data_IF_273428048569
#
_entry.id   IF_273428048569
#
_cell.length_a   1.000
_cell.length_b   1.000
_cell.length_c   1.000
_cell.angle_alpha   90.00
_cell.angle_beta   90.00
_cell.angle_gamma   90.00
#
_symmetry.space_group_name_H-M   'P 1'
#
loop_
_entity.id
_entity.type
_entity.pdbx_description
1 polymer ?
2 non-polymer ?
#
# COMPACT_ATOMS: atom_id res chain seq x y z
N UNK A 1 -20.29 7.09 -26.46
CA UNK A 1 -19.61 7.47 -25.22
C UNK A 1 -18.68 6.35 -24.73
N UNK A 2 -17.59 6.14 -25.46
CA UNK A 2 -16.57 5.20 -25.00
C UNK A 2 -15.67 5.81 -23.95
N UNK A 3 -15.45 7.13 -24.01
CA UNK A 3 -14.50 7.80 -23.10
C UNK A 3 -15.10 8.08 -21.73
N UNK A 4 -16.42 8.23 -21.61
CA UNK A 4 -17.03 8.29 -20.29
C UNK A 4 -16.82 6.99 -19.55
N UNK A 5 -16.84 5.87 -20.29
CA UNK A 5 -16.49 4.58 -19.70
C UNK A 5 -15.08 4.60 -19.16
N UNK A 6 -14.15 5.25 -19.86
CA UNK A 6 -12.77 5.30 -19.39
C UNK A 6 -12.65 6.16 -18.13
N UNK A 7 -13.33 7.31 -18.10
CA UNK A 7 -13.29 8.13 -16.89
C UNK A 7 -13.88 7.39 -15.69
N UNK A 8 -15.03 6.74 -15.87
CA UNK A 8 -15.61 5.95 -14.79
C UNK A 8 -14.69 4.82 -14.36
N UNK A 9 -14.06 4.14 -15.31
CA UNK A 9 -13.19 3.02 -14.97
C UNK A 9 -11.98 3.51 -14.19
N UNK A 10 -11.45 4.69 -14.53
CA UNK A 10 -10.37 5.27 -13.75
C UNK A 10 -10.80 5.58 -12.33
N UNK A 11 -11.89 6.32 -12.16
CA UNK A 11 -12.31 6.69 -10.82
C UNK A 11 -12.81 5.48 -10.04
N UNK A 12 -13.14 4.38 -10.72
CA UNK A 12 -13.58 3.17 -10.02
C UNK A 12 -12.40 2.33 -9.58
N UNK A 13 -11.35 2.25 -10.40
CA UNK A 13 -10.16 1.53 -9.98
C UNK A 13 -9.30 2.30 -9.01
N UNK A 14 -9.48 3.62 -8.96
CA UNK A 14 -8.81 4.46 -7.99
C UNK A 14 -9.08 4.01 -6.57
N UNK A 15 -10.35 3.82 -6.23
CA UNK A 15 -10.72 3.46 -4.87
C UNK A 15 -10.32 2.08 -4.42
N UNK A 16 -9.56 1.36 -5.24
CA UNK A 16 -9.23 -0.02 -4.90
C UNK A 16 -8.25 -0.13 -3.74
N UNK A 17 -7.46 0.92 -3.50
CA UNK A 17 -6.49 0.90 -2.41
C UNK A 17 -6.37 2.26 -1.73
N UNK A 18 -7.43 3.07 -1.78
CA UNK A 18 -7.29 4.45 -1.33
C UNK A 18 -7.42 4.60 0.17
N UNK A 19 -8.06 3.66 0.86
CA UNK A 19 -8.25 3.78 2.30
C UNK A 19 -6.95 3.49 3.05
N UNK A 20 -6.28 2.40 2.70
CA UNK A 20 -5.00 2.07 3.33
C UNK A 20 -3.96 3.14 3.01
N UNK A 21 -3.98 3.67 1.80
CA UNK A 21 -3.03 4.72 1.45
C UNK A 21 -3.30 5.99 2.21
N UNK A 22 -4.57 6.37 2.36
CA UNK A 22 -4.89 7.52 3.18
C UNK A 22 -4.49 7.33 4.64
N UNK A 23 -4.71 6.13 5.16
CA UNK A 23 -4.31 5.83 6.53
C UNK A 23 -2.80 5.98 6.70
N UNK A 24 -2.02 5.38 5.79
CA UNK A 24 -0.57 5.43 5.92
C UNK A 24 -0.01 6.82 5.66
N UNK A 25 -0.72 7.66 4.92
CA UNK A 25 -0.22 9.01 4.73
C UNK A 25 -0.60 9.91 5.90
N UNK A 26 -1.70 9.60 6.59
CA UNK A 26 -2.03 10.34 7.81
C UNK A 26 -1.27 9.84 9.03
N UNK A 27 -0.70 8.64 8.95
CA UNK A 27 -0.01 8.05 10.10
C UNK A 27 1.05 8.94 10.73
N UNK A 28 1.79 9.79 10.01
CA UNK A 28 2.73 10.69 10.69
C UNK A 28 2.10 11.61 11.74
N UNK A 29 0.77 11.63 11.87
CA UNK A 29 0.12 12.35 12.95
C UNK A 29 -0.62 11.46 13.92
N UNK A 30 -1.00 10.25 13.53
CA UNK A 30 -1.72 9.35 14.44
C UNK A 30 -0.80 8.80 15.51
N UNK A 31 0.44 8.51 15.17
CA UNK A 31 1.45 8.19 16.17
C UNK A 31 1.67 9.45 17.00
N UNK A 32 2.33 9.30 18.15
CA UNK A 32 2.63 10.38 19.10
C UNK A 32 1.41 10.82 19.91
N UNK A 33 0.22 10.27 19.65
CA UNK A 33 -0.92 10.52 20.53
C UNK A 33 -1.60 9.23 20.94
N UNK A 34 -0.98 8.09 20.64
CA UNK A 34 -1.46 6.77 20.97
C UNK A 34 -0.43 6.08 21.86
N UNK A 35 -0.83 5.03 22.59
CA UNK A 35 0.14 4.38 23.48
C UNK A 35 1.26 3.67 22.74
N UNK A 36 1.03 3.24 21.50
CA UNK A 36 2.02 2.39 20.84
C UNK A 36 3.24 3.18 20.41
N UNK A 37 3.06 4.20 19.59
CA UNK A 37 4.20 4.98 19.14
C UNK A 37 4.94 4.28 18.02
N UNK A 38 6.25 4.08 18.23
CA UNK A 38 7.13 3.66 17.15
C UNK A 38 6.93 2.20 16.77
N UNK A 39 6.20 1.43 17.56
CA UNK A 39 5.93 0.03 17.25
C UNK A 39 4.74 -0.17 16.32
N UNK A 40 3.94 0.87 16.08
CA UNK A 40 2.65 0.70 15.43
C UNK A 40 2.76 0.14 14.01
N UNK A 41 3.67 0.60 13.15
CA UNK A 41 3.75 -0.02 11.82
C UNK A 41 4.09 -1.50 11.86
N UNK A 42 4.85 -1.93 12.87
CA UNK A 42 5.24 -3.34 12.94
C UNK A 42 4.04 -4.25 13.04
N UNK A 43 3.01 -3.86 13.79
CA UNK A 43 1.77 -4.60 13.81
C UNK A 43 0.96 -4.32 12.55
N UNK A 44 0.73 -3.03 12.24
CA UNK A 44 -0.10 -2.66 11.10
C UNK A 44 0.29 -3.37 9.81
N UNK A 45 1.51 -3.87 9.70
CA UNK A 45 1.87 -4.63 8.51
C UNK A 45 1.42 -6.09 8.60
N UNK A 46 1.67 -6.73 9.75
CA UNK A 46 1.26 -8.13 9.91
C UNK A 46 -0.26 -8.26 9.90
N UNK A 47 -0.95 -7.27 10.45
CA UNK A 47 -2.42 -7.28 10.42
C UNK A 47 -2.91 -7.19 8.98
N UNK A 48 -2.41 -6.22 8.23
CA UNK A 48 -2.82 -6.06 6.84
C UNK A 48 -2.54 -7.31 6.04
N UNK A 49 -1.43 -7.99 6.33
CA UNK A 49 -1.10 -9.19 5.55
C UNK A 49 -1.82 -10.44 6.02
N UNK A 50 -2.19 -10.54 7.29
CA UNK A 50 -3.07 -11.62 7.73
C UNK A 50 -4.48 -11.42 7.20
N UNK A 51 -4.84 -10.19 6.87
CA UNK A 51 -6.13 -9.92 6.26
C UNK A 51 -6.23 -10.56 4.87
N UNK A 52 -5.19 -11.25 4.44
CA UNK A 52 -5.25 -12.05 3.23
C UNK A 52 -6.06 -13.28 3.41
N UNK A 53 -6.75 -13.40 4.55
CA UNK A 53 -7.74 -14.47 4.70
C UNK A 53 -8.96 -14.19 3.82
N UNK A 54 -9.12 -12.97 3.33
CA UNK A 54 -10.23 -12.61 2.48
C UNK A 54 -10.15 -13.28 1.12
N UNK A 55 -9.16 -12.92 0.30
CA UNK A 55 -9.08 -13.51 -1.05
C UNK A 55 -9.01 -15.02 -1.06
N UNK A 56 -8.35 -15.63 -0.08
CA UNK A 56 -8.37 -17.08 0.02
C UNK A 56 -9.79 -17.60 0.17
N UNK A 57 -10.59 -16.96 1.02
CA UNK A 57 -11.97 -17.41 1.22
C UNK A 57 -12.83 -17.15 -0.02
N UNK A 58 -12.61 -16.02 -0.69
CA UNK A 58 -13.37 -15.74 -1.90
C UNK A 58 -13.06 -16.77 -2.98
N UNK A 59 -11.79 -17.17 -3.10
CA UNK A 59 -11.45 -18.22 -4.06
C UNK A 59 -12.05 -19.55 -3.66
N UNK A 60 -12.02 -19.88 -2.37
CA UNK A 60 -12.64 -21.11 -1.91
C UNK A 60 -14.13 -21.14 -2.25
N UNK A 61 -14.81 -20.02 -2.08
CA UNK A 61 -16.25 -19.97 -2.32
C UNK A 61 -16.56 -19.94 -3.81
N UNK A 62 -15.65 -19.40 -4.63
CA UNK A 62 -15.82 -19.48 -6.08
C UNK A 62 -15.64 -20.92 -6.56
N UNK A 63 -14.74 -21.67 -5.94
CA UNK A 63 -14.49 -23.04 -6.36
C UNK A 63 -15.57 -23.99 -5.86
N UNK A 64 -16.08 -23.76 -4.65
CA UNK A 64 -17.03 -24.69 -4.05
C UNK A 64 -18.39 -24.63 -4.74
N UNK A 65 -19.01 -23.45 -4.76
CA UNK A 65 -20.35 -23.27 -5.32
C UNK A 65 -20.37 -22.05 -6.23
N UNK A 66 -19.83 -22.19 -7.44
CA UNK A 66 -19.80 -21.03 -8.37
C UNK A 66 -21.18 -20.58 -8.80
N UNK A 67 -22.19 -21.45 -8.66
CA UNK A 67 -23.54 -21.08 -9.06
C UNK A 67 -24.09 -19.95 -8.20
N UNK A 68 -23.86 -20.01 -6.89
CA UNK A 68 -24.40 -18.99 -6.00
C UNK A 68 -23.61 -17.68 -6.12
N UNK A 69 -22.40 -17.75 -6.67
CA UNK A 69 -21.56 -16.57 -6.76
C UNK A 69 -22.22 -15.46 -7.57
N UNK A 70 -22.20 -14.25 -7.02
CA UNK A 70 -22.72 -13.06 -7.66
C UNK A 70 -21.78 -11.91 -7.36
N UNK A 71 -21.30 -11.24 -8.41
CA UNK A 71 -20.12 -10.38 -8.25
C UNK A 71 -20.49 -8.97 -7.80
N UNK A 72 -21.55 -8.40 -8.38
CA UNK A 72 -21.94 -7.02 -8.09
C UNK A 72 -22.42 -6.85 -6.64
N UNK A 73 -23.17 -7.79 -6.07
CA UNK A 73 -23.43 -7.68 -4.62
C UNK A 73 -22.15 -7.73 -3.80
N UNK A 74 -21.19 -8.56 -4.23
CA UNK A 74 -19.92 -8.63 -3.52
C UNK A 74 -19.22 -7.28 -3.52
N UNK A 75 -19.17 -6.63 -4.69
CA UNK A 75 -18.43 -5.37 -4.79
C UNK A 75 -19.18 -4.25 -4.09
N UNK A 76 -20.52 -4.25 -4.13
CA UNK A 76 -21.27 -3.24 -3.41
C UNK A 76 -21.11 -3.42 -1.90
N UNK A 77 -21.10 -4.66 -1.44
CA UNK A 77 -20.77 -4.94 -0.05
C UNK A 77 -19.41 -4.36 0.31
N UNK A 78 -18.40 -4.60 -0.53
CA UNK A 78 -17.07 -4.10 -0.24
C UNK A 78 -17.05 -2.59 -0.14
N UNK A 79 -17.67 -1.88 -1.09
CA UNK A 79 -17.61 -0.43 -1.08
C UNK A 79 -18.40 0.18 0.06
N UNK A 80 -19.57 -0.36 0.38
CA UNK A 80 -20.33 0.14 1.50
C UNK A 80 -19.63 -0.09 2.83
N UNK A 81 -19.05 -1.28 3.00
CA UNK A 81 -18.26 -1.54 4.20
C UNK A 81 -17.09 -0.58 4.29
N UNK A 82 -16.46 -0.27 3.16
CA UNK A 82 -15.38 0.71 3.16
C UNK A 82 -15.84 2.07 3.65
N UNK A 83 -16.98 2.55 3.13
CA UNK A 83 -17.45 3.87 3.52
C UNK A 83 -17.81 3.94 5.00
N UNK A 84 -18.55 2.93 5.49
CA UNK A 84 -18.95 2.95 6.89
C UNK A 84 -17.73 2.79 7.80
N UNK A 85 -16.77 1.97 7.39
CA UNK A 85 -15.57 1.79 8.20
C UNK A 85 -14.76 3.07 8.25
N UNK A 86 -14.78 3.86 7.18
CA UNK A 86 -14.08 5.15 7.22
C UNK A 86 -14.81 6.13 8.14
N UNK A 87 -16.14 6.19 8.06
CA UNK A 87 -16.87 7.10 8.95
C UNK A 87 -16.65 6.72 10.40
N UNK A 88 -16.55 5.42 10.68
CA UNK A 88 -16.29 4.97 12.05
C UNK A 88 -14.85 5.30 12.46
N UNK A 89 -13.89 4.97 11.61
CA UNK A 89 -12.49 5.28 11.88
C UNK A 89 -12.29 6.76 12.16
N UNK A 90 -13.15 7.61 11.59
CA UNK A 90 -13.07 9.03 11.90
C UNK A 90 -13.21 9.29 13.39
N UNK A 91 -14.01 8.48 14.09
CA UNK A 91 -14.32 8.78 15.49
C UNK A 91 -13.59 7.83 16.45
N UNK A 92 -13.35 6.59 16.03
CA UNK A 92 -12.89 5.55 16.94
C UNK A 92 -11.39 5.27 16.83
N UNK A 93 -10.61 6.18 16.25
CA UNK A 93 -9.19 5.90 16.12
C UNK A 93 -8.44 6.14 17.42
N UNK A 94 -8.78 7.20 18.16
CA UNK A 94 -8.03 7.57 19.36
C UNK A 94 -8.60 6.95 20.63
N UNK A 95 -9.70 6.20 20.55
CA UNK A 95 -10.22 5.53 21.72
C UNK A 95 -9.28 4.41 22.13
N UNK A 96 -9.00 4.30 23.42
CA UNK A 96 -8.11 3.28 23.95
C UNK A 96 -8.76 2.57 25.13
N UNK A 97 -8.63 1.25 25.15
CA UNK A 97 -9.21 0.40 26.18
C UNK A 97 -8.12 -0.10 27.12
N UNK A 98 -8.48 -0.31 28.38
CA UNK A 98 -7.57 -0.87 29.36
C UNK A 98 -7.78 -2.36 29.41
N UNK A 99 -6.88 -3.12 28.77
CA UNK A 99 -6.98 -4.57 28.74
C UNK A 99 -5.60 -5.16 29.01
N UNK A 100 -5.59 -6.37 29.57
CA UNK A 100 -4.37 -7.17 29.70
C UNK A 100 -3.29 -6.44 30.49
N UNK A 101 -3.73 -5.60 31.44
CA UNK A 101 -2.82 -4.81 32.28
C UNK A 101 -1.95 -3.88 31.43
N UNK A 102 -2.59 -3.03 30.64
CA UNK A 102 -1.88 -2.07 29.83
C UNK A 102 -2.80 -1.39 28.86
N UNK A 103 -2.35 -0.25 28.35
CA UNK A 103 -3.08 0.43 27.30
C UNK A 103 -2.82 -0.24 25.97
N UNK A 104 -3.88 -0.41 25.18
CA UNK A 104 -3.76 -1.01 23.86
C UNK A 104 -4.76 -0.35 22.94
N UNK A 105 -4.45 -0.34 21.64
CA UNK A 105 -5.35 0.25 20.64
C UNK A 105 -6.05 -0.89 19.90
N UNK A 106 -7.14 -1.37 20.49
CA UNK A 106 -7.88 -2.49 19.92
C UNK A 106 -8.77 -2.02 18.78
N UNK A 107 -9.42 -0.86 18.96
CA UNK A 107 -10.27 -0.33 17.89
C UNK A 107 -9.47 -0.06 16.63
N UNK A 108 -8.31 0.59 16.77
CA UNK A 108 -7.43 0.86 15.63
C UNK A 108 -7.07 -0.45 14.91
N UNK A 109 -6.65 -1.46 15.67
CA UNK A 109 -6.20 -2.70 15.05
C UNK A 109 -7.33 -3.41 14.31
N UNK A 110 -8.51 -3.53 14.94
CA UNK A 110 -9.58 -4.28 14.28
C UNK A 110 -10.15 -3.50 13.10
N UNK A 111 -10.23 -2.17 13.22
CA UNK A 111 -10.71 -1.39 12.07
C UNK A 111 -9.72 -1.42 10.93
N UNK A 112 -8.42 -1.45 11.22
CA UNK A 112 -7.43 -1.63 10.17
C UNK A 112 -7.57 -3.01 9.55
N UNK A 113 -7.88 -4.02 10.35
CA UNK A 113 -8.14 -5.34 9.81
C UNK A 113 -9.31 -5.31 8.85
N UNK A 114 -10.36 -4.55 9.17
CA UNK A 114 -11.52 -4.48 8.28
C UNK A 114 -11.19 -3.73 6.99
N UNK A 115 -10.51 -2.58 7.10
CA UNK A 115 -10.11 -1.85 5.89
C UNK A 115 -9.19 -2.68 5.01
N UNK A 116 -8.24 -3.39 5.62
CA UNK A 116 -7.33 -4.22 4.85
C UNK A 116 -8.06 -5.40 4.24
N UNK A 117 -9.08 -5.93 4.92
CA UNK A 117 -9.90 -6.99 4.33
C UNK A 117 -10.62 -6.49 3.09
N UNK A 118 -11.20 -5.29 3.18
CA UNK A 118 -11.90 -4.70 2.04
C UNK A 118 -10.95 -4.48 0.88
N UNK A 119 -9.79 -3.85 1.13
CA UNK A 119 -8.88 -3.55 0.02
C UNK A 119 -8.20 -4.80 -0.53
N UNK A 120 -7.91 -5.79 0.32
CA UNK A 120 -7.32 -7.03 -0.18
C UNK A 120 -8.32 -7.82 -1.00
N UNK A 121 -9.61 -7.77 -0.64
CA UNK A 121 -10.62 -8.47 -1.42
C UNK A 121 -10.93 -7.73 -2.71
N UNK A 122 -10.79 -6.41 -2.71
CA UNK A 122 -10.96 -5.67 -3.96
C UNK A 122 -9.95 -6.12 -5.01
N UNK A 123 -8.73 -6.44 -4.60
CA UNK A 123 -7.70 -6.82 -5.56
C UNK A 123 -8.13 -8.00 -6.41
N UNK A 124 -8.80 -8.98 -5.82
CA UNK A 124 -9.19 -10.18 -6.55
C UNK A 124 -10.63 -10.12 -7.07
N UNK A 125 -11.46 -9.23 -6.54
CA UNK A 125 -12.81 -9.11 -7.07
C UNK A 125 -12.95 -8.01 -8.12
N UNK A 126 -11.89 -7.25 -8.38
CA UNK A 126 -12.01 -6.17 -9.35
C UNK A 126 -11.52 -6.54 -10.74
N UNK A 127 -10.63 -7.53 -10.86
CA UNK A 127 -10.14 -7.88 -12.20
C UNK A 127 -11.17 -8.61 -13.03
N UNK A 128 -11.78 -9.73 -12.58
CA UNK A 128 -12.77 -10.40 -13.43
C UNK A 128 -14.03 -9.59 -13.69
N UNK A 129 -14.13 -8.37 -13.16
CA UNK A 129 -15.22 -7.49 -13.55
C UNK A 129 -14.92 -6.81 -14.88
N UNK A 130 -13.64 -6.55 -15.15
CA UNK A 130 -13.26 -5.94 -16.42
C UNK A 130 -13.14 -6.93 -17.56
N UNK A 131 -13.29 -8.23 -17.29
CA UNK A 131 -13.22 -9.22 -18.36
C UNK A 131 -14.46 -9.17 -19.26
N UNK A 132 -15.61 -8.73 -18.74
CA UNK A 132 -16.81 -8.65 -19.56
C UNK A 132 -16.92 -7.32 -20.30
N UNK A 133 -16.25 -6.28 -19.81
CA UNK A 133 -16.29 -4.97 -20.45
C UNK A 133 -15.43 -4.98 -21.71
N UNK A 134 -15.41 -3.87 -22.49
CA UNK A 134 -14.49 -3.82 -23.63
C UNK A 134 -13.04 -3.89 -23.19
N UNK A 135 -12.21 -4.43 -24.09
CA UNK A 135 -10.79 -4.53 -23.80
C UNK A 135 -10.11 -3.16 -23.90
N UNK A 136 -10.66 -2.27 -24.73
CA UNK A 136 -10.12 -0.93 -24.87
C UNK A 136 -10.28 -0.10 -23.60
N UNK A 137 -11.08 -0.57 -22.64
CA UNK A 137 -11.28 0.13 -21.37
C UNK A 137 -10.46 -0.48 -20.25
N UNK A 138 -9.58 -1.44 -20.55
CA UNK A 138 -8.85 -2.16 -19.51
C UNK A 138 -7.64 -1.39 -19.00
N UNK A 139 -7.11 -0.46 -19.80
CA UNK A 139 -5.86 0.20 -19.43
C UNK A 139 -6.09 1.35 -18.46
N UNK A 140 -7.14 2.14 -18.69
CA UNK A 140 -7.43 3.25 -17.79
C UNK A 140 -7.77 2.78 -16.39
N UNK A 141 -8.20 1.52 -16.26
CA UNK A 141 -8.23 0.87 -14.95
C UNK A 141 -6.87 0.97 -14.27
N UNK A 142 -5.80 0.72 -15.03
CA UNK A 142 -4.46 0.74 -14.44
C UNK A 142 -4.03 2.17 -14.12
N UNK A 143 -4.49 3.14 -14.89
CA UNK A 143 -4.23 4.54 -14.54
C UNK A 143 -4.88 4.88 -13.20
N UNK A 144 -6.13 4.47 -13.02
CA UNK A 144 -6.78 4.68 -11.73
C UNK A 144 -6.07 3.97 -10.61
N UNK A 145 -5.68 2.72 -10.84
CA UNK A 145 -4.91 1.97 -9.84
C UNK A 145 -3.65 2.71 -9.44
N UNK A 146 -2.88 3.18 -10.42
CA UNK A 146 -1.66 3.88 -10.10
C UNK A 146 -1.91 5.16 -9.32
N UNK A 147 -2.93 5.91 -9.70
CA UNK A 147 -3.20 7.17 -9.02
C UNK A 147 -4.02 7.01 -7.76
N UNK A 148 -4.30 5.77 -7.34
CA UNK A 148 -4.99 5.53 -6.07
C UNK A 148 -4.34 6.27 -4.90
N UNK A 149 -3.05 6.58 -4.98
CA UNK A 149 -2.37 7.21 -3.88
C UNK A 149 -2.06 8.68 -4.00
N UNK A 150 -2.57 9.37 -5.02
CA UNK A 150 -2.14 10.75 -5.25
C UNK A 150 -2.94 11.75 -4.43
N UNK A 151 -4.27 11.56 -4.34
CA UNK A 151 -5.09 12.60 -3.70
C UNK A 151 -4.98 12.63 -2.19
N UNK A 152 -4.95 11.49 -1.47
CA UNK A 152 -4.66 11.58 -0.03
C UNK A 152 -3.33 12.25 0.25
N UNK A 153 -2.35 12.02 -0.60
CA UNK A 153 -1.05 12.67 -0.44
C UNK A 153 -1.16 14.18 -0.61
N UNK A 154 -1.99 14.63 -1.54
CA UNK A 154 -2.15 16.07 -1.75
C UNK A 154 -2.92 16.72 -0.60
N UNK A 155 -3.95 16.04 -0.09
CA UNK A 155 -4.66 16.57 1.08
C UNK A 155 -3.71 16.65 2.26
N UNK A 156 -2.82 15.66 2.41
CA UNK A 156 -1.86 15.70 3.50
C UNK A 156 -0.85 16.82 3.30
N UNK A 157 -0.40 17.04 2.07
CA UNK A 157 0.55 18.12 1.81
C UNK A 157 -0.09 19.50 1.99
N UNK A 158 -1.40 19.60 1.83
CA UNK A 158 -2.07 20.83 2.24
C UNK A 158 -2.29 20.87 3.75
N UNK A 159 -2.30 19.71 4.41
CA UNK A 159 -2.46 19.66 5.85
C UNK A 159 -1.18 20.08 6.56
N UNK A 160 -0.13 19.28 6.41
CA UNK A 160 1.22 19.69 6.76
C UNK A 160 1.96 19.85 8.07
N UNK A 161 1.46 19.25 9.14
CA UNK A 161 2.24 19.17 10.37
C UNK A 161 3.75 19.36 10.34
N UNK A 216 -2.28 21.12 14.10
CA UNK A 216 -2.05 21.14 12.66
C UNK A 216 -3.05 22.05 11.96
N UNK A 217 -3.11 21.94 10.63
CA UNK A 217 -4.01 22.78 9.85
C UNK A 217 -5.46 22.39 10.09
N UNK A 218 -5.75 21.09 10.13
CA UNK A 218 -7.05 20.59 10.57
C UNK A 218 -6.89 19.16 11.06
N UNK A 219 -7.71 18.79 12.04
CA UNK A 219 -7.60 17.52 12.72
C UNK A 219 -7.74 16.35 11.75
N UNK A 220 -7.24 15.17 12.13
CA UNK A 220 -7.43 13.98 11.27
C UNK A 220 -8.89 13.62 11.03
N UNK A 221 -9.82 14.15 11.82
CA UNK A 221 -11.24 13.87 11.62
C UNK A 221 -11.69 14.36 10.25
N UNK A 222 -11.30 15.58 9.87
CA UNK A 222 -11.71 16.13 8.59
C UNK A 222 -11.06 15.36 7.44
N UNK A 223 -9.81 14.94 7.62
CA UNK A 223 -9.16 14.12 6.60
C UNK A 223 -9.90 12.80 6.41
N UNK A 224 -10.28 12.14 7.50
CA UNK A 224 -10.96 10.87 7.35
C UNK A 224 -12.37 11.05 6.79
N UNK A 225 -13.01 12.18 7.09
CA UNK A 225 -14.31 12.44 6.45
C UNK A 225 -14.15 12.68 4.95
N UNK A 226 -13.06 13.35 4.55
CA UNK A 226 -12.75 13.45 3.11
C UNK A 226 -12.55 12.08 2.49
N UNK A 227 -11.85 11.20 3.21
CA UNK A 227 -11.71 9.82 2.74
C UNK A 227 -13.07 9.17 2.54
N UNK A 228 -13.99 9.41 3.48
CA UNK A 228 -15.34 8.85 3.36
C UNK A 228 -16.06 9.39 2.13
N UNK A 229 -15.88 10.68 1.84
CA UNK A 229 -16.52 11.28 0.67
C UNK A 229 -15.95 10.70 -0.62
N UNK A 230 -14.64 10.51 -0.68
CA UNK A 230 -14.03 9.90 -1.86
C UNK A 230 -14.53 8.48 -2.06
N UNK A 231 -14.64 7.71 -0.97
CA UNK A 231 -15.18 6.36 -1.09
C UNK A 231 -16.64 6.40 -1.53
N UNK A 232 -17.39 7.41 -1.10
CA UNK A 232 -18.77 7.55 -1.55
C UNK A 232 -18.84 7.83 -3.04
N UNK A 233 -17.90 8.62 -3.55
CA UNK A 233 -17.87 8.89 -5.00
C UNK A 233 -17.52 7.64 -5.79
N UNK A 234 -16.58 6.84 -5.31
CA UNK A 234 -16.31 5.56 -5.96
C UNK A 234 -17.54 4.65 -5.91
N UNK A 235 -18.27 4.68 -4.79
CA UNK A 235 -19.49 3.91 -4.67
C UNK A 235 -20.52 4.34 -5.73
N UNK A 236 -20.70 5.64 -5.90
CA UNK A 236 -21.64 6.15 -6.90
C UNK A 236 -21.20 5.74 -8.30
N UNK A 237 -19.91 5.84 -8.58
CA UNK A 237 -19.43 5.53 -9.93
C UNK A 237 -19.62 4.06 -10.28
N UNK A 238 -19.38 3.15 -9.34
CA UNK A 238 -19.52 1.74 -9.68
C UNK A 238 -20.95 1.35 -10.02
N UNK A 239 -21.93 2.18 -9.64
CA UNK A 239 -23.33 1.81 -9.90
C UNK A 239 -23.67 1.85 -11.39
N UNK A 240 -22.94 2.64 -12.17
CA UNK A 240 -23.28 2.84 -13.58
C UNK A 240 -22.65 1.78 -14.48
N UNK A 241 -21.63 1.07 -14.02
CA UNK A 241 -20.93 0.14 -14.90
C UNK A 241 -21.78 -1.10 -15.22
N UNK A 242 -22.66 -1.49 -14.30
CA UNK A 242 -23.53 -2.65 -14.56
C UNK A 242 -24.95 -2.24 -14.94
N UNK A 243 -25.25 -0.95 -14.91
CA UNK A 243 -26.60 -0.49 -15.27
C UNK A 243 -26.68 -0.32 -16.77
N UNK A 295 14.68 -23.35 -23.76
CA UNK A 295 15.79 -23.68 -22.88
C UNK A 295 15.27 -24.16 -21.52
N UNK A 296 15.95 -23.73 -20.45
CA UNK A 296 15.56 -24.14 -19.11
C UNK A 296 14.26 -23.45 -18.69
N UNK A 297 13.42 -24.14 -17.91
CA UNK A 297 12.14 -23.54 -17.50
C UNK A 297 12.27 -22.43 -16.49
N UNK A 298 13.47 -22.18 -15.97
CA UNK A 298 13.63 -21.25 -14.86
C UNK A 298 13.39 -19.80 -15.26
N UNK A 299 13.38 -19.52 -16.57
CA UNK A 299 13.29 -18.13 -17.02
C UNK A 299 11.99 -17.47 -16.57
N UNK A 300 10.92 -18.24 -16.41
CA UNK A 300 9.68 -17.68 -15.88
C UNK A 300 9.72 -17.59 -14.36
N UNK A 301 10.24 -18.63 -13.71
CA UNK A 301 10.32 -18.63 -12.25
C UNK A 301 11.15 -17.45 -11.75
N UNK A 302 12.10 -16.97 -12.56
CA UNK A 302 12.91 -15.83 -12.15
C UNK A 302 12.06 -14.60 -11.94
N UNK A 303 11.09 -14.35 -12.83
CA UNK A 303 10.27 -13.15 -12.72
C UNK A 303 9.34 -13.23 -11.52
N UNK A 304 8.74 -14.41 -11.28
CA UNK A 304 7.90 -14.57 -10.11
C UNK A 304 8.71 -14.38 -8.83
N UNK A 305 9.90 -14.96 -8.77
CA UNK A 305 10.73 -14.80 -7.59
C UNK A 305 11.12 -13.34 -7.40
N UNK A 306 11.38 -12.62 -8.49
CA UNK A 306 11.75 -11.22 -8.35
C UNK A 306 10.58 -10.37 -7.89
N UNK A 307 9.36 -10.68 -8.35
CA UNK A 307 8.20 -9.91 -7.88
C UNK A 307 7.94 -10.19 -6.40
N UNK A 308 8.05 -11.45 -6.00
CA UNK A 308 7.93 -11.78 -4.59
C UNK A 308 8.96 -11.03 -3.76
N UNK A 309 10.22 -11.00 -4.22
CA UNK A 309 11.28 -10.34 -3.49
C UNK A 309 11.02 -8.84 -3.38
N UNK A 310 10.68 -8.19 -4.50
CA UNK A 310 10.50 -6.75 -4.48
C UNK A 310 9.30 -6.35 -3.63
N UNK A 311 8.21 -7.13 -3.67
CA UNK A 311 7.06 -6.79 -2.85
C UNK A 311 7.33 -7.08 -1.39
N UNK A 312 8.11 -8.11 -1.07
CA UNK A 312 8.52 -8.32 0.31
C UNK A 312 9.33 -7.14 0.81
N UNK A 313 10.17 -6.58 -0.05
CA UNK A 313 11.00 -5.45 0.35
C UNK A 313 10.21 -4.17 0.53
N UNK A 314 9.20 -3.92 -0.31
CA UNK A 314 8.55 -2.61 -0.27
C UNK A 314 7.21 -2.61 0.43
N UNK A 315 6.64 -3.77 0.75
CA UNK A 315 5.35 -3.87 1.44
C UNK A 315 5.49 -4.32 2.88
N UNK A 316 6.30 -5.34 3.14
CA UNK A 316 6.41 -5.89 4.47
C UNK A 316 7.62 -5.45 5.26
N UNK A 317 8.80 -5.48 4.65
CA UNK A 317 10.02 -5.28 5.43
C UNK A 317 10.29 -3.81 5.71
N UNK A 318 10.47 -3.02 4.67
CA UNK A 318 10.89 -1.64 4.89
C UNK A 318 9.79 -0.75 5.45
N UNK A 319 8.50 -0.96 5.12
CA UNK A 319 7.46 -0.21 5.83
C UNK A 319 7.37 -0.55 7.31
N UNK A 320 7.90 -1.70 7.74
CA UNK A 320 7.76 -2.14 9.12
C UNK A 320 8.67 -1.38 10.07
N UNK A 321 9.72 -0.73 9.56
CA UNK A 321 10.67 -0.03 10.41
C UNK A 321 10.82 1.41 9.93
N UNK A 322 9.74 1.97 9.37
CA UNK A 322 9.83 3.33 8.84
C UNK A 322 10.02 4.35 9.94
N UNK A 323 9.54 4.07 11.16
CA UNK A 323 9.69 5.04 12.24
C UNK A 323 11.15 5.19 12.65
N UNK A 324 11.81 4.07 12.99
CA UNK A 324 13.23 4.13 13.33
C UNK A 324 14.06 4.74 12.22
N UNK A 325 13.70 4.47 10.96
CA UNK A 325 14.50 4.98 9.84
C UNK A 325 14.33 6.48 9.69
N UNK A 326 13.09 6.97 9.65
CA UNK A 326 12.81 8.34 9.23
C UNK A 326 12.60 9.31 10.37
N UNK A 327 11.86 8.94 11.42
CA UNK A 327 11.40 9.93 12.38
C UNK A 327 12.54 10.50 13.23
N UNK A 328 13.73 9.87 13.19
CA UNK A 328 14.83 10.33 14.02
C UNK A 328 15.29 11.74 13.66
N UNK A 329 15.11 12.15 12.41
CA UNK A 329 15.49 13.49 11.98
C UNK A 329 14.49 14.55 12.39
N UNK A 330 13.41 14.18 13.05
CA UNK A 330 12.38 15.11 13.42
C UNK A 330 11.04 14.73 12.83
N UNK A 331 10.03 15.54 13.07
CA UNK A 331 8.70 15.25 12.52
C UNK A 331 8.61 15.48 11.02
N UNK A 332 9.21 16.58 10.54
CA UNK A 332 9.05 16.97 9.15
C UNK A 332 9.71 15.97 8.22
N UNK A 333 10.81 15.36 8.67
CA UNK A 333 11.43 14.30 7.88
C UNK A 333 10.45 13.16 7.62
N UNK A 334 9.79 12.67 8.67
CA UNK A 334 8.84 11.58 8.49
C UNK A 334 7.64 12.01 7.67
N UNK A 335 7.12 13.21 7.95
CA UNK A 335 6.02 13.77 7.18
C UNK A 335 6.31 13.72 5.69
N UNK A 336 7.38 14.41 5.26
CA UNK A 336 7.73 14.47 3.85
C UNK A 336 8.08 13.10 3.31
N UNK A 337 8.79 12.27 4.08
CA UNK A 337 9.22 10.98 3.58
C UNK A 337 8.02 10.11 3.24
N UNK A 338 7.05 10.01 4.15
CA UNK A 338 5.86 9.22 3.89
C UNK A 338 5.06 9.79 2.73
N UNK A 339 4.80 11.10 2.75
CA UNK A 339 3.94 11.68 1.73
C UNK A 339 4.56 11.58 0.34
N UNK A 340 5.84 11.91 0.21
CA UNK A 340 6.48 11.87 -1.09
C UNK A 340 6.78 10.45 -1.54
N UNK A 341 7.04 9.53 -0.61
CA UNK A 341 7.14 8.13 -1.01
C UNK A 341 5.82 7.59 -1.51
N UNK A 342 4.70 8.17 -1.08
CA UNK A 342 3.41 7.75 -1.62
C UNK A 342 3.13 8.43 -2.96
N UNK A 343 3.55 9.69 -3.13
CA UNK A 343 3.38 10.35 -4.42
C UNK A 343 4.29 9.75 -5.49
N UNK A 344 5.45 9.23 -5.09
CA UNK A 344 6.47 8.81 -6.06
C UNK A 344 6.12 7.52 -6.79
N UNK A 345 5.11 6.79 -6.35
CA UNK A 345 4.73 5.57 -7.06
C UNK A 345 3.92 5.88 -8.31
N UNK A 346 2.91 6.75 -8.25
CA UNK A 346 2.21 7.14 -9.48
C UNK A 346 3.13 7.66 -10.58
N UNK A 347 4.03 8.61 -10.26
CA UNK A 347 4.88 9.17 -11.30
C UNK A 347 5.87 8.14 -11.82
N UNK A 348 6.29 7.20 -10.98
CA UNK A 348 7.08 6.09 -11.47
C UNK A 348 6.31 5.30 -12.52
N UNK A 349 5.02 5.04 -12.26
CA UNK A 349 4.19 4.35 -13.25
C UNK A 349 4.04 5.17 -14.53
N UNK A 350 3.91 6.49 -14.41
CA UNK A 350 3.76 7.33 -15.60
C UNK A 350 5.02 7.32 -16.46
N UNK A 351 6.18 7.53 -15.84
CA UNK A 351 7.44 7.46 -16.57
C UNK A 351 7.63 6.07 -17.16
N UNK A 352 7.10 5.04 -16.50
CA UNK A 352 7.13 3.71 -17.08
C UNK A 352 6.25 3.62 -18.31
N UNK A 353 5.12 4.33 -18.29
CA UNK A 353 4.17 4.25 -19.40
C UNK A 353 4.68 5.01 -20.62
N UNK A 354 5.45 6.07 -20.41
CA UNK A 354 6.00 6.80 -21.54
C UNK A 354 7.25 6.13 -22.10
N UNK A 355 8.19 5.75 -21.23
CA UNK A 355 9.47 5.20 -21.65
C UNK A 355 9.64 3.79 -21.10
N UNK A 356 9.07 2.77 -21.75
CA UNK A 356 9.14 1.41 -21.22
C UNK A 356 10.27 0.56 -21.80
N UNK A 357 10.74 -0.38 -20.98
CA UNK A 357 11.78 -1.34 -21.35
C UNK A 357 11.44 -2.69 -20.77
N UNK A 358 11.31 -3.71 -21.63
CA UNK A 358 10.96 -5.06 -21.21
C UNK A 358 12.18 -5.97 -21.04
N UNK A 359 13.40 -5.43 -21.14
CA UNK A 359 14.59 -6.27 -21.04
C UNK A 359 14.81 -6.69 -19.60
N UNK A 360 15.18 -7.96 -19.41
CA UNK A 360 15.29 -8.50 -18.05
C UNK A 360 16.50 -7.94 -17.32
N UNK A 361 17.64 -7.78 -18.02
CA UNK A 361 18.86 -7.32 -17.35
C UNK A 361 18.68 -5.92 -16.81
N UNK A 362 18.03 -5.03 -17.56
CA UNK A 362 17.89 -3.65 -17.09
C UNK A 362 16.98 -3.57 -15.87
N UNK A 363 15.86 -4.28 -15.89
CA UNK A 363 14.97 -4.26 -14.74
C UNK A 363 15.65 -4.91 -13.53
N UNK A 364 16.44 -5.95 -13.75
CA UNK A 364 17.17 -6.55 -12.64
C UNK A 364 18.21 -5.62 -12.04
N UNK A 365 18.93 -4.88 -12.88
CA UNK A 365 19.94 -3.97 -12.37
C UNK A 365 19.28 -2.81 -11.64
N UNK A 366 18.15 -2.32 -12.14
CA UNK A 366 17.43 -1.28 -11.41
C UNK A 366 16.90 -1.83 -10.09
N UNK A 367 16.53 -3.11 -10.06
CA UNK A 367 16.15 -3.74 -8.80
C UNK A 367 17.32 -3.76 -7.82
N UNK A 368 18.53 -4.05 -8.32
CA UNK A 368 19.70 -4.06 -7.44
C UNK A 368 19.97 -2.66 -6.91
N UNK A 369 19.80 -1.64 -7.75
CA UNK A 369 19.99 -0.27 -7.28
C UNK A 369 18.96 0.10 -6.22
N UNK A 370 17.71 -0.27 -6.44
CA UNK A 370 16.68 -0.02 -5.44
C UNK A 370 16.93 -0.77 -4.16
N UNK A 371 17.47 -1.98 -4.25
CA UNK A 371 17.78 -2.75 -3.05
C UNK A 371 18.97 -2.16 -2.31
N UNK A 372 19.93 -1.57 -3.02
CA UNK A 372 21.00 -0.84 -2.34
C UNK A 372 20.45 0.37 -1.61
N UNK A 373 19.51 1.08 -2.23
CA UNK A 373 18.84 2.17 -1.53
C UNK A 373 18.05 1.65 -0.33
N UNK A 374 17.47 0.46 -0.44
CA UNK A 374 16.76 -0.12 0.69
C UNK A 374 17.69 -0.51 1.82
N UNK A 375 18.87 -1.01 1.48
CA UNK A 375 19.88 -1.26 2.49
C UNK A 375 20.33 0.01 3.18
N UNK A 376 20.45 1.11 2.44
CA UNK A 376 20.74 2.38 3.09
C UNK A 376 19.56 2.86 3.94
N UNK A 377 18.34 2.51 3.57
CA UNK A 377 17.18 2.86 4.38
C UNK A 377 17.20 2.12 5.71
N UNK A 378 17.55 0.83 5.66
CA UNK A 378 17.57 0.01 6.88
C UNK A 378 18.78 0.33 7.75
N UNK A 379 19.90 0.70 7.13
CA UNK A 379 21.13 0.93 7.87
C UNK A 379 21.01 2.12 8.80
N UNK A 380 20.20 3.12 8.43
CA UNK A 380 19.99 4.25 9.32
C UNK A 380 18.97 3.91 10.41
N UNK A 381 18.04 3.01 10.10
CA UNK A 381 17.09 2.58 11.12
C UNK A 381 17.79 1.79 12.22
N UNK A 382 18.71 0.91 11.84
CA UNK A 382 19.43 0.09 12.81
C UNK A 382 20.38 0.96 13.62
N UNK A 383 20.43 2.25 13.31
CA UNK A 383 21.33 3.17 13.99
C UNK A 383 20.61 4.32 14.68
N UNK A 384 19.33 4.20 14.95
CA UNK A 384 18.66 5.19 15.76
C UNK A 384 19.14 5.06 17.20
N UNK A 385 18.96 6.10 18.04
CA UNK A 385 18.31 7.41 17.90
C UNK A 385 19.11 8.41 17.08
N UNK A 386 20.40 8.14 16.88
CA UNK A 386 21.27 9.04 16.12
C UNK A 386 21.83 8.28 14.92
N UNK A 387 21.30 8.49 13.72
CA UNK A 387 21.96 7.95 12.53
C UNK A 387 23.06 8.87 12.06
N UNK A 388 23.66 8.59 10.90
CA UNK A 388 24.65 9.50 10.34
C UNK A 388 24.01 10.85 10.00
N UNK A 389 24.72 11.93 10.32
CA UNK A 389 24.29 13.29 10.03
C UNK A 389 22.95 13.62 10.69
N UNK A 390 22.77 13.14 11.92
CA UNK A 390 21.56 13.46 12.67
C UNK A 390 21.58 14.92 13.10
N UNK A 391 20.42 15.57 13.01
CA UNK A 391 20.35 17.00 13.32
C UNK A 391 21.18 17.85 12.38
N UNK A 392 21.19 17.49 11.10
CA UNK A 392 21.98 18.19 10.08
C UNK A 392 21.09 18.49 8.89
N UNK A 393 21.35 19.63 8.23
CA UNK A 393 20.57 20.02 7.07
C UNK A 393 20.54 18.91 6.03
N UNK A 394 21.72 18.48 5.59
CA UNK A 394 21.79 17.53 4.50
C UNK A 394 21.24 16.16 4.86
N UNK A 395 21.19 15.84 6.15
CA UNK A 395 20.72 14.53 6.56
C UNK A 395 19.27 14.29 6.19
N UNK A 396 18.41 15.27 6.45
CA UNK A 396 16.99 15.07 6.18
C UNK A 396 16.73 14.96 4.68
N UNK A 397 17.39 15.79 3.88
CA UNK A 397 17.21 15.68 2.44
C UNK A 397 17.79 14.37 1.93
N UNK A 398 18.86 13.86 2.54
CA UNK A 398 19.39 12.57 2.12
C UNK A 398 18.40 11.45 2.40
N UNK A 399 17.77 11.46 3.57
CA UNK A 399 16.85 10.37 3.91
C UNK A 399 15.57 10.48 3.07
N UNK A 400 15.08 11.70 2.83
CA UNK A 400 13.88 11.87 2.02
C UNK A 400 14.14 11.47 0.58
N UNK A 401 15.26 11.92 0.03
CA UNK A 401 15.63 11.53 -1.33
C UNK A 401 15.84 10.03 -1.43
N UNK A 402 16.40 9.41 -0.39
CA UNK A 402 16.63 7.98 -0.45
C UNK A 402 15.32 7.21 -0.45
N UNK A 403 14.36 7.62 0.37
CA UNK A 403 13.05 6.97 0.36
C UNK A 403 12.36 7.16 -0.98
N UNK A 404 12.41 8.38 -1.53
CA UNK A 404 11.77 8.65 -2.81
C UNK A 404 12.38 7.78 -3.90
N UNK A 405 13.71 7.70 -3.95
CA UNK A 405 14.37 6.93 -5.00
C UNK A 405 14.13 5.43 -4.82
N UNK A 406 14.17 4.92 -3.59
CA UNK A 406 13.84 3.52 -3.34
C UNK A 406 12.45 3.20 -3.85
N UNK A 407 11.46 3.99 -3.44
CA UNK A 407 10.08 3.72 -3.84
C UNK A 407 9.89 3.84 -5.34
N UNK A 408 10.49 4.86 -5.95
CA UNK A 408 10.30 5.05 -7.39
C UNK A 408 10.97 3.96 -8.21
N UNK A 409 12.25 3.69 -7.94
CA UNK A 409 12.95 2.66 -8.70
C UNK A 409 12.39 1.27 -8.45
N UNK A 410 11.65 1.06 -7.36
CA UNK A 410 11.04 -0.26 -7.24
C UNK A 410 9.63 -0.30 -7.81
N UNK A 411 8.90 0.81 -7.79
CA UNK A 411 7.57 0.84 -8.39
C UNK A 411 7.66 0.73 -9.91
N UNK A 412 8.65 1.39 -10.51
CA UNK A 412 8.87 1.25 -11.95
C UNK A 412 9.12 -0.20 -12.33
N UNK A 413 9.97 -0.89 -11.57
CA UNK A 413 10.24 -2.30 -11.83
C UNK A 413 8.97 -3.11 -11.70
N UNK A 414 8.16 -2.83 -10.69
CA UNK A 414 6.91 -3.57 -10.52
C UNK A 414 5.99 -3.40 -11.73
N UNK A 415 5.84 -2.17 -12.20
CA UNK A 415 4.95 -1.90 -13.33
C UNK A 415 5.47 -2.57 -14.61
N UNK A 416 6.78 -2.56 -14.82
CA UNK A 416 7.29 -3.13 -16.06
C UNK A 416 7.26 -4.65 -16.05
N UNK A 417 7.52 -5.26 -14.89
CA UNK A 417 7.27 -6.70 -14.79
C UNK A 417 5.79 -7.00 -15.03
N UNK A 418 4.91 -6.10 -14.60
CA UNK A 418 3.50 -6.29 -14.86
C UNK A 418 3.17 -6.26 -16.34
N UNK A 419 3.80 -5.34 -17.09
CA UNK A 419 3.56 -5.28 -18.53
C UNK A 419 4.09 -6.53 -19.23
N UNK A 420 5.28 -6.99 -18.85
CA UNK A 420 5.79 -8.25 -19.39
C UNK A 420 4.79 -9.37 -19.17
N UNK A 421 4.35 -9.54 -17.92
CA UNK A 421 3.43 -10.62 -17.60
C UNK A 421 2.11 -10.50 -18.34
N UNK A 422 1.59 -9.27 -18.48
CA UNK A 422 0.32 -9.08 -19.15
C UNK A 422 0.42 -9.38 -20.63
N UNK A 423 1.56 -9.05 -21.25
CA UNK A 423 1.75 -9.40 -22.65
C UNK A 423 2.01 -10.89 -22.85
N UNK A 424 2.41 -11.61 -21.79
CA UNK A 424 2.51 -13.06 -21.93
C UNK A 424 1.13 -13.71 -21.90
N UNK A 425 0.40 -13.58 -20.80
CA UNK A 425 -0.93 -14.18 -20.64
C UNK A 425 -1.60 -13.58 -19.41
N UNK A 426 -2.79 -14.10 -19.07
CA UNK A 426 -3.56 -13.62 -17.92
C UNK A 426 -3.38 -14.47 -16.67
N UNK A 427 -3.29 -15.80 -16.81
CA UNK A 427 -2.84 -16.62 -15.70
C UNK A 427 -1.54 -16.08 -15.13
N UNK A 428 -0.72 -15.46 -15.99
CA UNK A 428 0.43 -14.70 -15.52
C UNK A 428 0.03 -13.68 -14.47
N UNK A 429 -1.01 -12.90 -14.75
CA UNK A 429 -1.43 -11.87 -13.80
C UNK A 429 -2.00 -12.47 -12.52
N UNK A 430 -2.74 -13.57 -12.65
CA UNK A 430 -3.27 -14.25 -11.48
C UNK A 430 -2.14 -14.69 -10.55
N UNK A 431 -1.18 -15.43 -11.09
CA UNK A 431 -0.04 -15.85 -10.28
C UNK A 431 0.82 -14.67 -9.85
N UNK A 432 0.80 -13.57 -10.60
CA UNK A 432 1.45 -12.35 -10.15
C UNK A 432 0.84 -11.87 -8.83
N UNK A 433 -0.48 -11.79 -8.78
CA UNK A 433 -1.14 -11.45 -7.53
C UNK A 433 -0.80 -12.42 -6.41
N UNK A 434 -0.78 -13.71 -6.73
CA UNK A 434 -0.47 -14.73 -5.72
C UNK A 434 0.92 -14.50 -5.14
N UNK A 435 1.91 -14.29 -6.00
CA UNK A 435 3.29 -14.11 -5.55
C UNK A 435 3.45 -12.79 -4.79
N UNK A 436 2.78 -11.73 -5.24
CA UNK A 436 2.81 -10.47 -4.50
C UNK A 436 2.34 -10.69 -3.07
N UNK A 437 1.20 -11.36 -2.91
CA UNK A 437 0.66 -11.55 -1.56
C UNK A 437 1.56 -12.44 -0.72
N UNK A 438 2.05 -13.54 -1.29
CA UNK A 438 2.94 -14.41 -0.53
C UNK A 438 4.20 -13.69 -0.09
N UNK A 439 4.80 -12.90 -0.98
CA UNK A 439 6.01 -12.17 -0.62
C UNK A 439 5.77 -11.13 0.45
N UNK A 440 4.66 -10.39 0.34
CA UNK A 440 4.35 -9.40 1.37
C UNK A 440 4.18 -10.08 2.73
N UNK A 441 3.46 -11.21 2.75
CA UNK A 441 3.26 -11.96 3.99
C UNK A 441 4.59 -12.41 4.58
N UNK A 442 5.45 -13.00 3.75
CA UNK A 442 6.73 -13.47 4.26
C UNK A 442 7.56 -12.33 4.81
N UNK A 443 7.54 -11.18 4.15
CA UNK A 443 8.31 -10.04 4.63
C UNK A 443 7.84 -9.57 5.99
N UNK A 444 6.53 -9.41 6.15
CA UNK A 444 6.00 -8.98 7.45
C UNK A 444 6.31 -10.00 8.53
N UNK A 445 6.10 -11.29 8.24
CA UNK A 445 6.35 -12.32 9.24
C UNK A 445 7.83 -12.41 9.60
N UNK A 446 8.72 -12.13 8.64
CA UNK A 446 10.14 -12.18 8.93
C UNK A 446 10.57 -11.00 9.79
N UNK A 447 10.01 -9.82 9.52
CA UNK A 447 10.42 -8.65 10.27
C UNK A 447 9.70 -8.50 11.60
N UNK A 448 8.66 -9.29 11.87
CA UNK A 448 7.98 -9.16 13.15
C UNK A 448 8.84 -9.58 14.34
N UNK A 449 9.39 -10.80 14.41
CA UNK A 449 10.16 -11.19 15.61
C UNK A 449 11.50 -10.49 15.72
N UNK A 450 12.02 -9.93 14.63
CA UNK A 450 13.24 -9.13 14.73
C UNK A 450 12.98 -7.80 15.43
N UNK A 451 11.87 -7.15 15.07
CA UNK A 451 11.58 -5.83 15.63
C UNK A 451 11.02 -5.95 17.03
N UNK A 452 10.14 -6.90 17.27
CA UNK A 452 9.29 -6.86 18.45
C UNK A 452 9.79 -7.67 19.62
N UNK A 453 10.29 -8.89 19.37
CA UNK A 453 10.76 -9.72 20.47
C UNK A 453 12.20 -9.37 20.84
N UNK A 454 13.11 -9.44 19.86
CA UNK A 454 14.53 -9.23 20.16
C UNK A 454 14.85 -7.77 20.43
N UNK A 455 14.04 -6.85 19.90
CA UNK A 455 14.23 -5.41 20.11
C UNK A 455 15.60 -4.95 19.62
N UNK A 456 15.88 -5.19 18.33
CA UNK A 456 17.14 -4.75 17.77
C UNK A 456 17.14 -3.26 17.47
N UNK A 457 15.96 -2.69 17.21
CA UNK A 457 15.83 -1.29 16.84
C UNK A 457 15.47 -0.44 18.05
N UNK A 458 16.06 0.74 18.12
CA UNK A 458 15.94 1.61 19.28
C UNK A 458 15.04 2.81 18.98
N UNK A 459 14.42 3.34 20.03
CA UNK A 459 13.57 4.51 19.92
C UNK A 459 14.34 5.75 20.34
N UNK A 460 13.65 6.89 20.31
CA UNK A 460 14.28 8.16 20.58
C UNK A 460 13.29 9.13 21.22
N UNK A 461 13.81 10.12 21.91
CA UNK A 461 13.01 11.22 22.45
C UNK A 461 13.36 12.49 21.69
N UNK A 462 12.37 13.38 21.57
CA UNK A 462 12.59 14.64 20.87
C UNK A 462 12.84 15.79 21.84
X LIG B 1 -0.72 -2.99 -2.66
X LIG B 1 -0.88 -4.23 -3.15
X LIG B 1 -1.21 -4.38 -4.28
X LIG B 1 -0.68 -5.31 -2.36
X LIG B 1 -0.31 -5.13 -1.11
X LIG B 1 -0.13 -6.06 -0.41
X LIG B 1 -0.14 -3.88 -0.62
X LIG B 1 0.23 -3.74 0.63
X LIG B 1 0.38 -2.54 1.12
X LIG B 1 0.76 -2.39 2.43
X LIG B 1 0.94 -1.12 2.95
X LIG B 1 1.36 -0.96 4.40
X LIG B 1 0.73 -0.02 2.16
X LIG B 1 0.92 1.39 2.71
X LIG B 1 0.35 -0.17 0.85
X LIG B 1 0.18 -1.43 0.33
X LIG B 1 -0.19 -1.57 -0.94
X LIG B 1 -0.35 -2.81 -1.41
X LIG B 1 -0.42 -0.38 -1.74
X LIG B 1 0.53 -0.12 -2.89
X LIG B 1 1.75 0.34 -2.40
X LIG B 1 -0.08 0.96 -3.76
X LIG B 1 -1.32 1.33 -3.22
X LIG B 1 -0.28 0.46 -5.18
X LIG B 1 -1.03 1.41 -5.88
X LIG B 1 -1.03 -0.86 -5.21
X LIG B 1 -1.47 -1.10 -6.52
#
# INVERSE_FOLDING_TARGET
MAFLMHLLVCVFGMGSWVTINGLWVELPLLVMELPEGWYLPSYLTVVIQLANIGPLLVTLLHHFRPSCLSEVPIIFTLLGVGTVTCIIFAFLWNMTSWVLDGHHSIAFLVLTFFLALVDCTSSVTFLPFMSRLPTYYLTTFFVGEGLSGLLPALVALAQGSGLTTCVNVTEISDSVPSPVPTRETDIAQGVPRALVSALPGMEAPLSHLESRYLPAHFSPLVFFLLLSIMMACCLVAFFVLQRQPRCWEASVEDLLNDQVTLHSIRPREENDLGPAGTVDSSQGQGYLEEKAAPCCPAHLAFIYTLVAFVNALTNGMLPSVQTYSCLSYGPVAYHLAATLSIVANPLASLVSMFLPNRSLLFLGVLSVLGTCFGGYNMAMAVMSPCPLLQGHWGGEVLIVASWVLFSGCLSYVKVMLGVVLRDLSRSALLWCGAAVQLGSLLGALLMFPLVNVLRLFSSADFCNLHCPA
RBF N1 C2 O2 N3 C4 O4 C4A N5 C5A C6 C7 C7M C8 C8M C9 C9A N10 C10 C1' C2' O2' C3' O3' C4' O4' C5' O5'
#
